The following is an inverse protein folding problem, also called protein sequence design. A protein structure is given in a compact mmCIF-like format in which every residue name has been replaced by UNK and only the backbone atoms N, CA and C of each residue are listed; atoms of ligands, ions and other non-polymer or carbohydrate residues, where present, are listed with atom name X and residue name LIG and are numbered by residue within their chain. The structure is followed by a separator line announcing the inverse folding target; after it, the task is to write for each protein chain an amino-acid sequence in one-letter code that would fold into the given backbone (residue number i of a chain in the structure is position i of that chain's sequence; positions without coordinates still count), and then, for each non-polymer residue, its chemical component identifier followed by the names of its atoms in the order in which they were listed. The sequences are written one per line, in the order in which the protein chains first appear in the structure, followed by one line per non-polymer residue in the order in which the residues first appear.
data_IF_056643192408
#
_entry.id   IF_056643192408
#
_cell.length_a   1.000
_cell.length_b   1.000
_cell.length_c   1.000
_cell.angle_alpha   90.00
_cell.angle_beta   90.00
_cell.angle_gamma   90.00
#
_symmetry.space_group_name_H-M   'P 1'
#
loop_
_entity.id
_entity.type
_entity.pdbx_description
1 polymer ?
#
# COMPACT_ATOMS: atom_id res chain seq x y z
N UNK A 1 25.09 -7.91 17.74
CA UNK A 1 25.09 -9.37 16.88
C UNK A 1 23.73 -9.84 16.99
N UNK A 2 23.19 -10.44 15.56
CA UNK A 2 23.55 -9.75 14.35
C UNK A 2 22.94 -11.70 13.82
N UNK A 3 21.86 -11.35 12.93
CA UNK A 3 21.52 -12.65 12.48
C UNK A 3 21.41 -12.55 10.58
N UNK A 4 22.13 -12.99 10.14
CA UNK A 4 22.49 -12.63 8.64
C UNK A 4 22.95 -14.53 8.56
N UNK A 5 22.04 -14.80 7.39
CA UNK A 5 22.52 -16.05 6.46
C UNK A 5 22.28 -17.23 6.86
N UNK A 6 20.97 -17.83 5.86
CA UNK A 6 21.40 -19.21 5.30
C UNK A 6 20.55 -19.70 4.34
N UNK A 7 19.94 -20.17 3.69
CA UNK A 7 20.87 -20.45 2.81
C UNK A 7 20.18 -20.90 1.22
N UNK A 8 20.97 -21.68 0.09
CA UNK A 8 20.34 -21.50 -1.24
C UNK A 8 21.63 -23.39 -1.44
N UNK A 9 20.21 -24.26 -1.54
CA UNK A 9 20.90 -24.69 -2.88
C UNK A 9 20.99 -26.97 -1.96
N UNK A 10 20.62 -27.46 -3.20
CA UNK A 10 21.66 -29.19 -3.28
C UNK A 10 21.23 -30.22 -2.56
N UNK A 11 20.46 -30.76 -3.11
CA UNK A 11 20.08 -32.11 -3.48
C UNK A 11 21.55 -33.53 -2.77
N UNK A 12 20.82 -34.50 -2.51
CA UNK A 12 21.15 -35.90 -2.83
C UNK A 12 20.98 -36.92 -1.83
N UNK A 13 20.39 -38.48 -1.63
CA UNK A 13 20.67 -39.91 -1.32
C UNK A 13 21.12 -40.24 -0.02
N UNK A 14 20.65 -41.15 0.30
CA UNK A 14 21.12 -42.14 0.94
C UNK A 14 20.47 -42.82 2.04
N UNK A 15 20.16 -43.94 2.06
CA UNK A 15 19.73 -45.33 3.32
C UNK A 15 20.09 -45.47 4.46
N UNK A 16 19.16 -45.89 5.09
CA UNK A 16 20.02 -47.14 6.20
C UNK A 16 19.55 -46.66 8.31
N UNK A 17 18.50 -47.83 8.22
CA UNK A 17 18.52 -48.77 9.30
C UNK A 17 18.43 -47.96 10.52
N UNK A 18 16.84 -48.66 11.24
CA UNK A 18 16.61 -49.02 12.58
C UNK A 18 17.29 -49.28 13.45
N UNK A 19 17.19 -48.69 14.96
CA UNK A 19 16.90 -49.65 16.25
C UNK A 19 16.63 -48.43 17.04
N UNK A 20 15.75 -48.72 18.26
CA UNK A 20 15.03 -47.91 19.12
C UNK A 20 15.80 -47.58 20.11
N UNK A 21 15.53 -46.63 21.18
CA UNK A 21 15.70 -46.19 22.15
C UNK A 21 14.56 -45.59 22.65
N UNK A 22 13.27 -46.30 23.64
CA UNK A 22 12.32 -45.81 24.96
C UNK A 22 13.37 -44.60 25.49
N UNK A 23 13.27 -43.28 25.69
CA UNK A 23 13.63 -42.37 26.50
C UNK A 23 12.69 -41.33 26.79
N UNK A 24 12.05 -41.70 28.29
CA UNK A 24 11.16 -40.49 28.44
C UNK A 24 11.63 -39.46 28.08
N UNK A 25 10.48 -38.33 27.74
CA UNK A 25 10.57 -36.56 27.82
C UNK A 25 9.39 -36.34 28.53
N UNK A 26 10.33 -35.68 29.48
CA UNK A 26 9.37 -34.40 30.24
C UNK A 26 9.02 -33.81 29.09
N UNK A 27 7.34 -32.94 29.72
CA UNK A 27 6.67 -32.04 29.04
C UNK A 27 7.67 -31.17 28.79
N UNK A 28 7.99 -31.41 26.87
CA UNK A 28 8.50 -29.70 26.47
C UNK A 28 7.23 -29.19 26.52
N UNK A 29 7.74 -28.21 27.72
CA UNK A 29 6.83 -26.44 27.70
C UNK A 29 7.04 -26.26 25.54
N UNK A 30 4.99 -26.46 25.00
CA UNK A 30 4.83 -26.16 23.86
C UNK A 30 5.52 -25.02 23.87
N UNK A 31 6.51 -24.97 22.64
CA UNK A 31 6.74 -23.47 21.74
C UNK A 31 5.63 -23.13 21.04
N UNK A 32 4.48 -22.27 22.08
CA UNK A 32 3.01 -21.66 21.08
C UNK A 32 4.47 -20.86 20.32
N UNK A 33 4.77 -21.00 19.03
CA UNK A 33 5.44 -20.32 18.32
C UNK A 33 4.39 -19.77 17.71
N UNK A 34 3.39 -18.48 17.96
CA UNK A 34 2.47 -17.98 17.11
C UNK A 34 3.16 -17.42 16.03
N UNK A 35 2.16 -18.41 14.67
CA UNK A 35 2.35 -17.58 13.03
C UNK A 35 2.93 -16.03 13.24
N UNK A 36 3.75 -15.53 12.94
CA UNK A 36 4.13 -14.19 12.64
C UNK A 36 2.85 -13.72 11.37
N UNK A 37 2.00 -12.70 11.29
CA UNK A 37 1.28 -12.73 11.45
C UNK A 37 1.76 -10.99 10.25
N UNK A 38 1.67 -11.42 8.86
CA UNK A 38 2.00 -10.76 7.82
C UNK A 38 1.26 -9.78 7.01
N UNK A 39 1.15 -8.86 6.69
CA UNK A 39 0.36 -8.14 5.54
C UNK A 39 0.92 -7.31 4.99
N UNK A 40 0.24 -7.48 2.96
CA UNK A 40 1.12 -6.40 1.95
C UNK A 40 0.20 -5.79 1.97
N UNK A 41 0.79 -4.10 1.67
CA UNK A 41 -0.21 -2.81 0.90
C UNK A 41 0.86 -3.13 -0.42
N UNK A 42 -0.48 -2.65 -1.31
CA UNK A 42 -0.08 -2.32 -2.59
C UNK A 42 -0.82 -0.89 -2.45
N UNK A 43 0.52 -0.07 -2.92
CA UNK A 43 0.85 1.10 -2.58
C UNK A 43 -0.19 2.02 -4.25
N UNK A 44 -0.79 3.11 -4.13
CA UNK A 44 -1.25 4.00 -5.30
C UNK A 44 -0.79 5.57 -4.78
N UNK A 45 -0.85 6.38 -4.73
CA UNK A 45 -0.62 7.81 -4.18
C UNK A 45 0.52 7.86 -2.99
N UNK A 46 1.49 8.48 -3.45
CA UNK A 46 2.03 10.10 -2.27
C UNK A 46 1.55 10.30 -1.63
N UNK A 47 2.32 11.17 -0.59
CA UNK A 47 1.47 12.15 0.06
C UNK A 47 0.77 12.02 1.14
N UNK A 48 -0.63 12.55 1.18
CA UNK A 48 -1.42 12.17 2.20
C UNK A 48 -2.07 10.90 2.12
N UNK A 49 -2.08 10.40 1.16
CA UNK A 49 -3.21 8.89 0.85
C UNK A 49 -1.55 7.35 1.31
N UNK A 50 -0.56 8.01 0.80
CA UNK A 50 0.51 7.17 1.41
C UNK A 50 0.68 7.70 3.13
N UNK A 51 0.61 8.66 3.43
CA UNK A 51 0.46 8.90 5.24
C UNK A 51 -0.27 7.93 6.19
N UNK A 52 -1.73 8.25 5.63
CA UNK A 52 -2.95 7.09 6.00
C UNK A 52 -2.78 5.61 5.99
N UNK A 53 -2.06 5.34 4.82
CA UNK A 53 -1.90 3.80 4.84
C UNK A 53 -0.49 3.58 5.81
N UNK A 54 0.39 4.36 6.07
CA UNK A 54 1.27 4.15 6.95
C UNK A 54 0.33 4.11 8.87
N UNK A 55 -0.33 5.02 8.87
CA UNK A 55 -1.18 5.20 9.93
C UNK A 55 -2.01 4.32 10.09
N UNK A 56 -2.08 3.19 8.83
CA UNK A 56 -3.66 2.00 9.24
C UNK A 56 -2.14 1.13 9.32
N UNK A 57 -1.25 0.75 8.83
CA UNK A 57 0.36 0.16 8.68
C UNK A 57 0.29 -0.48 10.54
N UNK A 58 0.61 0.87 10.70
CA UNK A 58 1.39 1.35 12.72
C UNK A 58 -0.41 0.70 13.29
N UNK A 59 -1.45 1.48 13.19
CA UNK A 59 -2.60 1.11 14.24
C UNK A 59 -2.41 -0.83 14.39
N UNK A 60 -2.90 -1.16 13.07
CA UNK A 60 -2.77 -2.77 13.21
C UNK A 60 -1.69 -3.40 13.62
N UNK A 61 -0.13 -2.62 13.34
CA UNK A 61 1.16 -3.25 14.48
C UNK A 61 1.14 -3.10 15.89
N UNK A 62 0.54 -1.72 16.51
CA UNK A 62 0.09 -1.34 18.02
C UNK A 62 -0.74 -1.75 18.66
N UNK A 63 -1.68 -2.68 17.76
CA UNK A 63 -3.20 -3.42 18.09
C UNK A 63 -2.54 -4.82 18.46
N UNK A 64 -1.30 -5.08 18.16
CA UNK A 64 -0.54 -6.27 18.33
C UNK A 64 -1.48 -7.55 17.21
N UNK A 65 -2.43 -7.03 16.41
CA UNK A 65 -2.77 -8.42 14.95
C UNK A 65 -1.98 -8.54 14.03
N UNK A 66 -0.80 -7.72 13.54
CA UNK A 66 -0.04 -7.95 12.36
C UNK A 66 1.13 -8.03 13.24
N UNK A 67 2.61 -8.72 12.60
CA UNK A 67 3.21 -8.70 13.04
C UNK A 67 4.37 -8.14 12.63
N UNK A 68 4.19 -7.94 10.91
CA UNK A 68 4.97 -7.67 9.98
C UNK A 68 4.14 -6.85 8.79
N UNK A 69 4.34 -5.33 8.32
CA UNK A 69 4.07 -5.19 7.24
C UNK A 69 4.75 -4.90 5.54
N UNK A 70 4.51 -5.39 4.66
CA UNK A 70 5.26 -5.11 3.92
C UNK A 70 4.77 -3.85 2.28
N UNK A 71 5.38 -3.14 2.30
CA UNK A 71 4.70 -1.91 1.31
C UNK A 71 5.49 -1.89 -0.36
N UNK A 72 4.39 -2.02 -0.73
CA UNK A 72 4.72 -2.79 -2.08
C UNK A 72 4.37 -1.27 -3.16
N UNK A 73 5.31 -0.58 -3.56
CA UNK A 73 5.84 0.69 -4.44
C UNK A 73 5.79 0.50 -5.68
N UNK A 74 6.03 1.29 -6.99
CA UNK A 74 6.75 1.38 -7.67
C UNK A 74 7.95 1.77 -7.73
N UNK A 75 8.38 0.88 -8.91
CA UNK A 75 10.01 1.35 -9.38
C UNK A 75 10.59 2.43 -10.22
N UNK A 76 9.63 2.71 -10.96
CA UNK A 76 9.50 4.03 -11.34
C UNK A 76 8.37 5.12 -11.50
N UNK A 77 8.43 6.46 -11.61
CA UNK A 77 7.89 7.22 -12.16
C UNK A 77 6.47 6.49 -12.30
N UNK A 78 4.97 6.95 -12.60
CA UNK A 78 4.15 5.86 -12.37
C UNK A 78 3.12 6.56 -11.95
N UNK A 79 1.60 6.63 -13.14
CA UNK A 79 0.57 7.43 -12.88
C UNK A 79 0.46 8.91 -12.28
N UNK A 80 1.65 9.74 -12.60
CA UNK A 80 2.21 10.74 -11.79
C UNK A 80 2.08 10.59 -10.57
N UNK A 81 1.50 10.68 -9.09
CA UNK A 81 1.66 10.81 -7.95
C UNK A 81 1.82 8.72 -7.46
N UNK A 82 1.98 7.80 -8.48
CA UNK A 82 2.51 6.64 -7.76
C UNK A 82 3.24 6.42 -6.71
N UNK A 83 3.32 6.16 -5.99
CA UNK A 83 4.40 5.94 -4.68
C UNK A 83 5.60 5.22 -5.11
N UNK A 84 7.04 6.17 -5.22
CA UNK A 84 8.57 5.61 -5.17
C UNK A 84 8.53 5.95 -3.96
N UNK A 85 9.92 5.03 -3.50
CA UNK A 85 10.57 4.80 -2.38
C UNK A 85 11.15 5.65 -2.10
N UNK A 86 11.90 6.65 -3.33
CA UNK A 86 11.68 8.12 -2.47
C UNK A 86 10.75 8.81 -1.70
N UNK A 87 9.36 9.19 -2.39
CA UNK A 87 8.12 9.66 -1.82
C UNK A 87 8.20 9.34 -0.10
N UNK A 88 8.42 7.97 0.05
CA UNK A 88 8.30 7.35 1.61
C UNK A 88 9.11 7.95 2.36
N UNK A 89 11.19 7.95 1.73
CA UNK A 89 11.77 8.59 3.21
C UNK A 89 11.46 10.22 2.84
N UNK A 90 11.09 11.02 1.57
CA UNK A 90 10.15 12.34 1.46
C UNK A 90 9.68 12.58 2.65
N UNK A 91 8.77 11.98 2.77
CA UNK A 91 7.18 11.51 3.70
C UNK A 91 7.79 11.62 4.95
N UNK A 92 8.54 10.56 5.49
CA UNK A 92 9.18 10.16 6.98
C UNK A 92 9.92 11.44 6.95
N UNK A 93 10.88 11.97 6.21
CA UNK A 93 11.55 13.49 6.86
C UNK A 93 11.12 14.61 7.24
N UNK A 94 9.79 15.17 6.01
CA UNK A 94 8.73 16.09 6.05
C UNK A 94 8.18 15.76 7.66
N UNK A 95 7.80 14.72 8.06
CA UNK A 95 7.02 14.67 8.94
C UNK A 95 8.19 14.96 10.41
N UNK A 96 9.30 14.65 10.38
CA UNK A 96 10.02 15.30 11.15
C UNK A 96 10.38 16.15 11.22
N UNK A 97 10.40 17.33 10.19
CA UNK A 97 10.86 18.23 10.56
C UNK A 97 9.78 19.66 10.48
N UNK A 98 9.61 20.43 10.90
CA UNK A 98 9.24 21.27 11.70
C UNK A 98 8.99 22.75 11.10
N UNK A 99 9.59 22.84 9.62
CA UNK A 99 9.30 23.82 8.66
C UNK A 99 8.31 23.46 7.37
N UNK A 100 8.12 22.35 7.06
CA UNK A 100 6.81 22.50 5.84
C UNK A 100 6.14 22.86 5.58
N UNK A 101 5.72 23.91 6.40
CA UNK A 101 4.39 24.31 6.56
C UNK A 101 4.68 25.82 6.36
N UNK A 102 5.91 26.44 6.34
CA UNK A 102 6.45 27.65 5.68
C UNK A 102 7.34 27.89 5.03
N UNK A 103 7.09 27.93 3.88
CA UNK A 103 7.62 28.36 2.44
C UNK A 103 6.84 27.90 1.20
N UNK A 104 5.20 28.13 1.00
CA UNK A 104 4.70 28.35 -0.28
C UNK A 104 4.75 29.75 -0.56
N UNK A 105 6.26 30.49 -0.80
CA UNK A 105 6.25 32.04 -0.44
C UNK A 105 7.86 32.88 -0.71
N UNK A 106 8.76 32.14 -0.91
CA UNK A 106 9.70 32.80 -1.06
C UNK A 106 10.58 32.28 -2.21
N UNK A 107 10.12 33.11 -3.29
CA UNK A 107 11.18 33.78 -4.34
C UNK A 107 11.92 33.96 -4.16
N UNK A 108 13.40 33.13 -4.23
CA UNK A 108 14.88 33.23 -4.32
C UNK A 108 15.33 34.54 -5.41
N UNK A 109 15.74 35.78 -4.81
CA UNK A 109 16.10 36.95 -5.39
C UNK A 109 17.39 36.87 -6.48
N UNK A 110 17.28 37.69 -7.59
CA UNK A 110 18.24 37.82 -8.30
C UNK A 110 18.09 39.14 -8.86
N UNK A 111 18.86 40.06 -9.08
CA UNK A 111 18.97 41.82 -9.20
C UNK A 111 18.28 42.32 -10.98
N UNK A 112 18.09 43.28 -10.32
CA UNK A 112 17.81 43.90 -11.18
C UNK A 112 17.92 44.51 -12.53
N UNK A 113 17.55 44.14 -14.30
CA UNK A 113 17.25 44.89 -15.19
C UNK A 113 16.54 45.26 -16.08
N UNK A 114 16.16 46.45 -16.12
CA UNK A 114 15.04 46.80 -17.64
C UNK A 114 13.47 46.26 -17.34
N UNK A 115 12.42 47.37 -17.57
CA UNK A 115 11.14 47.69 -17.81
C UNK A 115 10.55 46.41 -18.48
N UNK A 116 9.27 45.90 -18.01
CA UNK A 116 8.09 46.60 -18.80
C UNK A 116 6.60 45.69 -17.65
N UNK A 117 5.96 46.75 -17.61
CA UNK A 117 4.56 46.29 -17.39
C UNK A 117 3.86 45.56 -18.11
N UNK A 118 2.68 44.64 -17.51
CA UNK A 118 1.54 45.26 -17.60
C UNK A 118 0.48 44.92 -16.78
N UNK A 119 -0.34 45.07 -16.05
CA UNK A 119 -1.77 44.89 -15.63
C UNK A 119 -2.26 43.55 -15.78
N UNK A 120 -2.44 42.96 -14.67
CA UNK A 120 -3.91 42.05 -14.52
C UNK A 120 -4.26 41.88 -13.03
N UNK A 121 -5.70 41.73 -12.73
CA UNK A 121 -6.50 42.08 -11.73
C UNK A 121 -5.73 40.73 -10.19
N UNK A 122 -5.68 41.31 -9.24
CA UNK A 122 -5.59 40.47 -7.83
C UNK A 122 -6.68 39.13 -7.81
N UNK A 123 -6.82 38.74 -7.48
CA UNK A 123 -7.43 37.43 -6.92
C UNK A 123 -6.85 37.38 -5.57
N UNK A 124 -7.19 38.07 -4.70
CA UNK A 124 -6.79 38.07 -3.61
C UNK A 124 -7.61 36.55 -2.53
N UNK A 125 -6.47 35.80 -2.70
CA UNK A 125 -7.18 34.50 -1.01
C UNK A 125 -6.98 35.22 -0.53
N UNK A 126 -7.95 35.08 0.72
CA UNK A 126 -7.41 35.35 2.06
C UNK A 126 -6.65 34.45 2.75
N UNK A 127 -5.59 34.74 3.39
CA UNK A 127 -4.49 34.41 3.62
C UNK A 127 -4.76 34.40 5.19
N UNK A 128 -5.63 33.26 5.53
CA UNK A 128 -5.40 32.88 6.93
C UNK A 128 -4.47 32.01 7.31
N UNK A 129 -3.73 32.76 7.72
CA UNK A 129 -2.17 32.20 8.02
C UNK A 129 -3.02 31.67 9.82
N UNK A 130 -3.58 30.47 10.07
CA UNK A 130 -3.51 29.85 10.95
C UNK A 130 -2.11 29.35 11.47
N UNK A 131 -1.60 29.60 12.14
CA UNK A 131 0.11 29.42 13.15
C UNK A 131 -0.73 28.34 12.99
N UNK A 132 0.13 27.23 12.72
CA UNK A 132 0.05 25.36 13.81
C UNK A 132 0.87 25.83 14.77
N UNK A 133 0.97 25.51 15.70
CA UNK A 133 1.66 25.53 17.28
C UNK A 133 2.55 24.37 17.29
N UNK A 134 3.76 24.80 17.43
CA UNK A 134 5.09 23.23 17.57
C UNK A 134 4.07 22.14 18.14
N UNK A 135 3.66 22.58 18.96
CA UNK A 135 2.33 21.00 19.40
C UNK A 135 1.70 20.60 18.62
N UNK A 136 0.89 20.77 17.30
CA UNK A 136 0.67 20.12 17.12
C UNK A 136 1.12 19.26 15.75
N UNK A 137 2.37 19.50 15.69
CA UNK A 137 3.30 18.63 15.00
C UNK A 137 3.84 17.24 15.65
N UNK A 138 3.68 17.49 16.63
CA UNK A 138 4.65 16.34 18.31
C UNK A 138 4.04 15.31 18.03
N UNK A 139 2.65 14.82 17.62
CA UNK A 139 2.42 13.56 17.59
C UNK A 139 3.17 12.71 16.67
N UNK A 140 3.10 13.85 14.75
CA UNK A 140 3.78 13.26 13.78
C UNK A 140 4.71 13.32 13.43
N UNK A 141 5.63 13.85 14.37
CA UNK A 141 6.59 13.32 14.91
C UNK A 141 7.36 12.16 15.49
N UNK A 142 6.39 12.26 16.55
CA UNK A 142 6.34 10.19 17.27
C UNK A 142 5.89 9.22 16.33
N UNK A 143 5.17 9.40 15.53
CA UNK A 143 4.50 8.63 14.30
C UNK A 143 5.80 8.20 13.66
N UNK A 144 6.47 9.37 13.04
CA UNK A 144 7.44 9.21 11.88
C UNK A 144 8.78 8.93 12.71
N UNK A 145 9.17 9.17 13.80
CA UNK A 145 9.90 7.62 14.61
C UNK A 145 10.38 6.40 14.91
N UNK A 146 8.73 6.41 15.36
CA UNK A 146 8.20 5.22 15.24
C UNK A 146 8.26 4.21 14.01
N UNK A 147 7.64 4.70 13.05
CA UNK A 147 7.61 4.38 11.71
C UNK A 147 8.95 3.76 10.86
N UNK A 148 10.06 4.77 10.90
CA UNK A 148 11.22 4.61 11.28
C UNK A 148 12.09 3.49 11.83
N UNK A 149 11.70 3.20 12.72
CA UNK A 149 12.06 1.89 13.85
C UNK A 149 11.47 0.90 13.63
N UNK A 150 10.13 0.91 12.65
CA UNK A 150 9.60 -0.28 11.90
C UNK A 150 10.43 -0.87 10.93
N UNK A 151 10.66 -0.47 9.90
CA UNK A 151 11.72 -0.05 8.81
C UNK A 151 13.14 -0.65 9.38
N UNK A 152 13.61 -0.09 10.54
CA UNK A 152 14.66 -0.55 10.63
C UNK A 152 15.09 -2.06 11.53
N UNK A 153 13.84 -2.49 11.84
CA UNK A 153 13.59 -3.73 12.43
C UNK A 153 13.10 -4.59 11.55
N UNK A 154 12.76 -3.96 10.36
CA UNK A 154 12.06 -4.99 9.33
C UNK A 154 10.87 -5.28 9.87
N UNK A 155 9.68 -4.87 10.25
CA UNK A 155 8.76 -5.03 10.30
C UNK A 155 7.65 -4.26 9.35
N UNK A 156 8.35 -3.79 9.67
CA UNK A 156 8.17 -2.78 7.53
C UNK A 156 9.11 -3.39 7.03
N UNK A 157 8.41 -3.36 5.18
CA UNK A 157 9.47 -3.46 4.82
C UNK A 157 9.13 -3.03 3.11
N UNK A 158 9.40 -1.82 2.72
CA UNK A 158 9.70 -1.19 1.18
C UNK A 158 9.92 -2.91 0.01
N UNK A 159 9.49 -3.04 -0.42
CA UNK A 159 9.25 -3.97 -2.06
C UNK A 159 9.04 -3.25 -3.13
N UNK A 160 9.57 -2.65 -4.14
CA UNK A 160 8.80 -2.29 -5.67
C UNK A 160 9.66 -3.77 -6.73
N UNK A 161 8.50 -4.06 -7.11
CA UNK A 161 8.54 -5.00 -8.76
C UNK A 161 8.42 -4.24 -9.69
N UNK A 162 8.80 -4.98 -11.18
CA UNK A 162 8.63 -4.16 -12.07
C UNK A 162 6.84 -4.38 -12.62
N UNK A 163 6.68 -5.43 -12.42
CA UNK A 163 5.53 -5.90 -12.58
C UNK A 163 4.16 -5.16 -12.25
N UNK A 164 4.41 -4.12 -11.24
CA UNK A 164 3.50 -2.94 -11.11
C UNK A 164 2.96 -2.18 -11.75
N UNK A 165 4.46 -1.71 -12.91
CA UNK A 165 4.31 -1.12 -13.83
C UNK A 165 4.34 -1.33 -15.40
N UNK A 166 3.82 -2.97 -15.44
CA UNK A 166 3.25 -3.29 -16.57
C UNK A 166 2.01 -3.32 -16.82
N UNK A 167 1.74 -3.51 -18.25
CA UNK A 167 0.60 -3.38 -18.53
C UNK A 167 -0.65 -4.53 -18.30
N UNK A 168 0.16 -5.38 -17.32
CA UNK A 168 -0.66 -7.04 -17.36
C UNK A 168 -1.64 -6.68 -16.33
N UNK A 169 -3.06 -7.57 -16.51
CA UNK A 169 -3.86 -8.22 -15.16
C UNK A 169 -3.25 -8.37 -14.43
N UNK A 170 -3.32 -8.68 -12.66
CA UNK A 170 -2.89 -9.40 -11.66
C UNK A 170 -3.24 -11.21 -11.89
N UNK A 171 -4.35 -11.37 -12.96
CA UNK A 171 -4.54 -12.59 -12.94
C UNK A 171 -3.49 -13.34 -13.68
N UNK A 172 -2.66 -12.30 -14.12
CA UNK A 172 -1.26 -12.91 -14.98
C UNK A 172 -0.82 -12.78 -14.47
N UNK A 173 -0.26 -12.79 -13.20
CA UNK A 173 0.76 -12.49 -12.15
C UNK A 173 1.59 -13.74 -12.00
N UNK A 174 0.87 -14.55 -11.83
CA UNK A 174 1.79 -15.97 -11.53
C UNK A 174 2.39 -16.59 -12.69
N UNK A 175 2.36 -16.38 -14.31
CA UNK A 175 2.62 -16.39 -15.22
C UNK A 175 4.00 -15.23 -15.18
N UNK A 176 4.05 -13.94 -15.40
CA UNK A 176 4.53 -13.54 -15.46
C UNK A 176 5.54 -12.69 -14.61
N UNK A 177 5.15 -12.84 -13.03
CA UNK A 177 6.13 -12.53 -12.13
C UNK A 177 5.59 -13.75 -11.49
N UNK A 178 6.31 -15.08 -11.76
CA UNK A 178 5.85 -15.91 -10.44
C UNK A 178 7.07 -16.33 -9.09
N UNK A 179 7.59 -14.92 -9.20
CA UNK A 179 8.53 -14.54 -7.45
C UNK A 179 7.79 -13.58 -6.94
N UNK A 180 6.98 -12.50 -7.63
CA UNK A 180 6.14 -11.47 -6.94
C UNK A 180 4.72 -12.59 -6.14
N UNK A 181 4.09 -13.20 -7.11
CA UNK A 181 3.42 -13.95 -6.91
C UNK A 181 3.24 -15.31 -5.69
N UNK A 182 4.06 -15.89 -5.40
CA UNK A 182 4.79 -16.53 -4.51
C UNK A 182 4.85 -15.81 -3.33
N UNK A 183 5.35 -14.49 -3.43
CA UNK A 183 5.95 -13.76 -2.37
C UNK A 183 4.79 -13.27 -1.50
N UNK A 184 3.62 -13.99 -2.03
CA UNK A 184 2.04 -13.24 -1.19
C UNK A 184 1.41 -14.93 -0.81
N UNK A 185 1.67 -15.91 -1.77
CA UNK A 185 1.12 -17.09 -2.11
C UNK A 185 1.31 -18.16 -1.01
N UNK A 186 0.90 -19.21 -0.60
CA UNK A 186 0.95 -20.38 0.18
C UNK A 186 1.56 -19.54 1.33
N UNK A 187 0.68 -19.49 2.30
CA UNK A 187 0.54 -18.46 3.42
C UNK A 187 1.68 -17.45 3.96
N UNK A 188 2.16 -16.93 2.92
CA UNK A 188 3.67 -15.86 3.30
C UNK A 188 2.93 -14.28 3.19
N UNK A 189 1.69 -14.27 2.86
CA UNK A 189 0.86 -13.15 3.31
C UNK A 189 -0.59 -13.55 4.16
N UNK A 190 -0.99 -12.95 5.01
CA UNK A 190 -1.96 -13.60 6.19
C UNK A 190 -3.00 -12.44 4.52
N UNK A 191 -2.84 -11.10 4.69
CA UNK A 191 -4.07 -10.22 3.66
C UNK A 191 -2.94 -9.54 3.04
N UNK A 192 -3.81 -9.33 2.11
CA UNK A 192 -3.01 -8.37 0.86
C UNK A 192 -4.30 -7.40 0.75
N UNK A 193 -3.66 -5.95 0.81
CA UNK A 193 -4.68 -4.53 0.86
C UNK A 193 -4.00 -4.01 -0.73
N UNK A 194 -5.16 -3.91 -1.21
CA UNK A 194 -4.50 -2.81 -2.81
C UNK A 194 -5.37 -1.45 -2.61
N UNK A 195 -5.03 -0.89 -2.69
CA UNK A 195 -5.10 0.62 -2.49
C UNK A 195 -5.38 1.50 -4.17
N UNK A 196 -6.35 2.24 -4.28
CA UNK A 196 -6.47 2.97 -5.09
C UNK A 196 -7.61 2.76 -6.52
N UNK A 197 -7.94 2.96 -7.30
CA UNK A 197 -8.49 2.84 -8.68
C UNK A 197 -7.73 2.11 -9.49
N UNK A 198 -6.12 2.05 -10.11
CA UNK A 198 -5.53 1.66 -11.12
C UNK A 198 -5.06 -0.05 -10.01
N UNK A 199 -5.12 -0.51 -9.15
CA UNK A 199 -5.00 -1.77 -8.86
C UNK A 199 -6.02 -2.34 -9.08
N UNK A 200 -7.58 -1.63 -8.67
CA UNK A 200 -9.00 -2.13 -8.57
C UNK A 200 -8.84 -2.78 -9.99
N UNK A 201 -8.27 -1.57 -11.54
CA UNK A 201 -8.83 -2.26 -12.96
C UNK A 201 -8.15 -3.26 -13.01
N UNK A 202 -6.32 -3.19 -12.79
CA UNK A 202 -5.95 -4.59 -12.42
C UNK A 202 -6.13 -5.96 -11.86
N UNK A 203 -6.83 -5.73 -10.68
CA UNK A 203 -7.78 -6.80 -10.34
C UNK A 203 -8.54 -7.47 -10.91
N UNK A 204 -9.33 -6.56 -11.46
CA UNK A 204 -10.67 -6.82 -12.20
C UNK A 204 -10.22 -7.13 -13.96
N UNK A 205 -8.84 -6.75 -14.43
CA UNK A 205 -8.32 -6.75 -15.85
C UNK A 205 -9.18 -5.53 -16.49
N UNK A 206 -9.22 -4.77 -16.23
CA UNK A 206 -10.36 -3.32 -16.44
C UNK A 206 -11.51 -3.65 -17.67
N UNK A 207 -12.38 -5.03 -17.31
CA UNK A 207 -12.88 -5.43 -18.21
C UNK A 207 -14.88 -4.66 -18.12
N UNK A 208 -15.74 -4.38 -18.87
CA UNK A 208 -16.70 -3.69 -18.83
C UNK A 208 -17.76 -5.16 -18.15
N UNK A 209 -17.48 -5.30 -16.82
CA UNK A 209 -18.41 -6.68 -15.97
C UNK A 209 -19.59 -5.80 -15.88
N UNK A 210 -20.63 -6.66 -16.12
CA UNK A 210 -22.05 -6.90 -15.79
C UNK A 210 -22.12 -6.23 -14.06
N UNK A 211 -22.51 -5.30 -13.57
CA UNK A 211 -22.11 -4.58 -12.49
C UNK A 211 -22.42 -5.87 -11.02
N UNK A 212 -23.43 -6.49 -11.05
CA UNK A 212 -23.95 -7.67 -10.39
C UNK A 212 -22.73 -9.14 -10.60
N UNK A 213 -21.66 -8.73 -10.93
CA UNK A 213 -20.97 -9.66 -11.76
C UNK A 213 -19.86 -9.97 -9.61
N UNK A 214 -19.92 -11.47 -9.75
CA UNK A 214 -19.54 -11.70 -8.10
C UNK A 214 -17.58 -11.04 -8.12
N UNK A 215 -17.42 -10.28 -7.24
CA UNK A 215 -16.10 -9.84 -7.34
C UNK A 215 -14.92 -11.10 -7.58
N UNK A 216 -15.40 -12.14 -6.46
CA UNK A 216 -14.62 -13.22 -6.50
C UNK A 216 -14.02 -13.91 -8.06
N UNK A 217 -15.20 -13.44 -9.16
CA UNK A 217 -15.59 -13.89 -10.52
C UNK A 217 -14.52 -12.69 -11.54
N UNK A 218 -14.42 -11.73 -10.93
CA UNK A 218 -14.08 -10.60 -11.48
C UNK A 218 -12.44 -11.26 -11.68
N UNK A 219 -12.10 -11.21 -9.96
CA UNK A 219 -10.84 -11.47 -10.01
C UNK A 219 -9.78 -12.66 -11.21
N UNK A 220 -10.79 -13.33 -11.62
CA UNK A 220 -10.53 -14.05 -12.91
C UNK A 220 -8.83 -15.22 -12.23
N UNK A 221 -9.76 -15.52 -11.08
CA UNK A 221 -8.42 -16.69 -10.83
C UNK A 221 -7.47 -15.70 -9.61
N UNK A 222 -6.84 -14.80 -9.78
CA UNK A 222 -6.25 -13.87 -9.01
C UNK A 222 -6.35 -13.77 -7.38
N UNK A 223 -5.89 -14.98 -6.94
CA UNK A 223 -6.10 -15.42 -4.84
C UNK A 223 -4.84 -16.29 -4.82
N UNK A 224 -3.91 -15.14 -4.70
CA UNK A 224 -2.64 -15.45 -4.02
C UNK A 224 -2.59 -15.73 -2.32
N UNK A 225 -3.56 -14.62 -1.88
CA UNK A 225 -3.70 -14.73 -0.58
C UNK A 225 -4.74 -14.28 -0.54
N UNK A 226 -6.04 -14.36 1.09
CA UNK A 226 -7.03 -12.98 1.37
C UNK A 226 -6.86 -11.84 0.59
N UNK A 227 -7.51 -11.23 -0.36
CA UNK A 227 -7.51 -9.65 -0.10
C UNK A 227 -8.70 -9.00 -0.17
N UNK A 228 -8.21 -7.61 -0.05
CA UNK A 228 -9.37 -6.34 0.32
C UNK A 228 -8.61 -5.29 -0.95
N UNK A 229 -9.95 -5.03 -1.57
CA UNK A 229 -9.12 -3.91 -2.65
C UNK A 229 -10.06 -2.70 -1.78
N UNK A 230 -9.34 -1.40 -1.40
CA UNK A 230 -9.85 0.16 -0.62
C UNK A 230 -9.81 1.00 -2.19
N UNK A 231 -10.77 1.29 -2.82
CA UNK A 231 -10.88 2.15 -4.01
C UNK A 231 -12.07 3.50 -4.05
N UNK A 232 -11.68 4.57 -4.10
CA UNK A 232 -12.52 5.79 -4.61
C UNK A 232 -12.35 5.46 -6.05
N UNK A 233 -13.79 5.42 -6.81
CA UNK A 233 -14.14 5.48 -8.28
C UNK A 233 -14.13 6.02 -8.80
N UNK A 234 -13.07 5.70 -9.97
CA UNK A 234 -12.48 6.81 -10.82
C UNK A 234 -12.10 6.37 -12.49
N UNK A 235 -12.76 5.13 -12.78
CA UNK A 235 -13.04 4.50 -13.95
C UNK A 235 -14.77 3.50 -13.81
N UNK A 236 -14.86 3.43 -15.43
CA UNK A 236 -16.13 3.26 -14.92
C UNK A 236 -15.92 1.34 -15.06
N UNK A 237 -15.08 0.31 -14.52
CA UNK A 237 -15.01 -1.00 -14.50
C UNK A 237 -15.75 -0.77 -12.91
N UNK A 238 -16.67 -1.72 -12.75
CA UNK A 238 -16.66 -2.01 -11.12
C UNK A 238 -17.90 -3.45 -11.24
N UNK A 239 -17.71 -4.60 -10.21
CA UNK A 239 -18.17 -5.91 -10.31
C UNK A 239 -18.72 -5.47 -8.91
N UNK A 240 -19.77 -6.64 -8.36
CA UNK A 240 -19.89 -7.42 -7.04
C UNK A 240 -20.85 -5.84 -5.90
N UNK A 241 -21.99 -5.75 -7.11
CA UNK A 241 -22.88 -4.69 -7.03
C UNK A 241 -24.22 -5.37 -6.52
N UNK A 242 -25.13 -5.25 -5.70
CA UNK A 242 -26.74 -5.79 -5.57
C UNK A 242 -27.47 -5.39 -6.68
N UNK A 243 -27.92 -6.06 -7.31
CA UNK A 243 -29.21 -6.10 -8.34
C UNK A 243 -30.22 -4.34 -7.69
N UNK A 244 -30.04 -3.48 -8.62
CA UNK A 244 -30.76 -2.19 -8.84
C UNK A 244 -29.59 -1.56 -8.30
N UNK A 245 -28.80 -1.81 -7.51
CA UNK A 245 -27.82 -0.41 -6.96
C UNK A 245 -27.43 0.50 -8.08
N UNK A 246 -26.23 -0.11 -9.17
CA UNK A 246 -25.86 0.82 -10.21
C UNK A 246 -27.01 1.62 -10.86
N UNK A 247 -28.47 1.51 -10.89
CA UNK A 247 -29.15 1.64 -11.70
C UNK A 247 -29.72 3.04 -10.74
N UNK A 248 -29.80 3.17 -9.64
CA UNK A 248 -30.14 3.97 -8.08
C UNK A 248 -28.83 5.03 -8.37
N UNK A 249 -27.92 4.90 -8.38
CA UNK A 249 -26.34 5.57 -8.03
C UNK A 249 -26.47 6.23 -9.75
N UNK A 250 -26.70 5.67 -10.99
CA UNK A 250 -26.39 6.41 -11.81
C UNK A 250 -27.80 7.51 -12.18
N UNK A 251 -28.89 7.26 -11.41
CA UNK A 251 -30.40 7.92 -10.90
C UNK A 251 -29.68 9.39 -10.53
N UNK A 252 -29.32 9.01 -9.25
CA UNK A 252 -28.95 10.06 -8.54
C UNK A 252 -27.48 10.96 -8.81
N UNK A 253 -26.27 10.05 -9.69
CA UNK A 253 -25.07 10.88 -9.86
C UNK A 253 -24.66 10.26 -10.86
N UNK A 254 -25.32 10.61 -12.21
CA UNK A 254 -24.38 10.09 -13.57
C UNK A 254 -23.08 9.81 -13.58
N UNK A 255 -22.41 10.68 -13.18
CA UNK A 255 -20.63 10.74 -13.28
C UNK A 255 -20.30 9.64 -11.82
N UNK A 256 -20.77 8.89 -10.80
CA UNK A 256 -20.20 8.21 -9.88
C UNK A 256 -19.38 6.91 -9.63
N UNK A 257 -18.91 6.42 -11.39
CA UNK A 257 -18.05 5.31 -12.07
C UNK A 257 -16.72 6.44 -11.81
N UNK A 258 -16.99 7.69 -11.86
CA UNK A 258 -15.38 8.63 -12.38
C UNK A 258 -15.18 10.03 -12.04
N UNK A 259 -15.80 10.45 -10.97
CA UNK A 259 -15.53 11.38 -10.49
C UNK A 259 -15.24 11.45 -9.03
N UNK A 260 -14.92 10.19 -8.47
CA UNK A 260 -14.34 10.34 -7.32
C UNK A 260 -14.93 10.15 -5.96
N UNK A 261 -16.09 10.44 -6.04
CA UNK A 261 -16.88 10.85 -4.99
C UNK A 261 -17.42 9.19 -4.17
N UNK A 262 -17.27 8.47 -4.53
CA UNK A 262 -17.48 7.36 -4.37
C UNK A 262 -16.27 6.18 -3.48
N UNK A 263 -16.78 5.32 -2.95
CA UNK A 263 -15.82 4.64 -2.59
C UNK A 263 -16.78 3.68 -2.66
N UNK A 264 -15.49 2.46 -2.81
CA UNK A 264 -15.73 0.79 -2.35
C UNK A 264 -14.48 0.01 -1.25
N UNK A 265 -15.31 -0.87 -0.46
CA UNK A 265 -14.40 -1.93 0.14
C UNK A 265 -14.82 -2.87 -0.36
N UNK A 266 -14.13 -3.80 -0.85
CA UNK A 266 -14.31 -5.28 -1.59
C UNK A 266 -13.20 -6.43 -1.26
N UNK A 267 -13.98 -7.37 -0.75
CA UNK A 267 -12.57 -8.56 -0.11
C UNK A 267 -12.89 -9.85 -0.49
N UNK A 268 -12.17 -10.92 -1.09
CA UNK A 268 -11.74 -11.89 -1.73
C UNK A 268 -11.13 -12.71 -0.35
N UNK A 269 -11.92 -13.06 0.56
CA UNK A 269 -11.55 -14.14 1.86
C UNK A 269 -10.89 -15.07 1.13
#
# INVERSE_FOLDING_TARGET
AGCAAAAAAAAAAGAGADSGNTTTSSPTSGEVGGRCVRIDLVLDNSGLELFSDLCLADLLLEAGVVDQVILHGKPIPWFVSDTLEGDLRDLLASCCDERTTQDEGAGTGAPASSSCSPSSPSSSWPSSSSSSSSASWQDVRHLAVRWRSYLDSGRWQWRAHPFWCTPAPFCWMKAVAPDLYDSFANGNSDLIIFKGDLNYRKLTHDCRWPHTTPFQEALQGFRPAPLVALRTLKADVVAGLAPGLSQRLSTADPDWLVNGKWGMVQAAL
#
